data_IF_832992520113
#
_entry.id   IF_832992520113
#
_cell.length_a   1.000
_cell.length_b   1.000
_cell.length_c   1.000
_cell.angle_alpha   90.00
_cell.angle_beta   90.00
_cell.angle_gamma   90.00
#
_symmetry.space_group_name_H-M   'P 1'
#
loop_
_entity.id
_entity.type
_entity.pdbx_description
1 polymer ?
#
# COMPACT_ATOMS: atom_id res chain seq x y z
N UNK A 1 -1.95 -1.92 22.98
CA UNK A 1 -2.38 -0.58 22.87
C UNK A 1 -4.28 -0.27 22.68
N UNK A 2 -4.83 -1.42 22.07
CA UNK A 2 -5.86 -1.85 22.61
C UNK A 2 -6.87 -0.99 21.34
N UNK A 3 -6.29 -0.51 19.95
CA UNK A 3 -6.41 0.10 18.70
C UNK A 3 -7.22 -1.21 17.71
N UNK A 4 -7.12 -2.45 17.54
CA UNK A 4 -7.44 -3.46 17.20
C UNK A 4 -8.41 -3.96 17.40
N UNK A 5 -9.90 -4.21 16.99
CA UNK A 5 -10.79 -4.85 17.78
C UNK A 5 -10.56 -5.87 18.20
N UNK A 6 -10.71 -6.47 19.81
CA UNK A 6 -10.36 -7.52 20.45
C UNK A 6 -10.73 -8.76 19.95
N UNK A 7 -12.14 -8.89 18.81
CA UNK A 7 -12.86 -9.63 18.69
C UNK A 7 -12.33 -10.33 17.00
N UNK A 8 -12.06 -9.42 15.95
CA UNK A 8 -11.62 -9.52 14.72
C UNK A 8 -10.40 -8.81 14.04
N UNK A 9 -8.95 -8.86 14.77
CA UNK A 9 -8.25 -7.94 13.88
C UNK A 9 -7.84 -8.24 12.39
N UNK A 10 -8.60 -9.16 11.75
CA UNK A 10 -8.55 -9.35 10.47
C UNK A 10 -8.78 -8.07 9.76
N UNK A 11 -9.77 -7.65 10.06
CA UNK A 11 -9.97 -6.16 9.05
C UNK A 11 -8.64 -5.23 8.74
N UNK A 12 -8.11 -5.26 9.95
CA UNK A 12 -7.19 -4.44 10.37
C UNK A 12 -6.41 -4.74 9.77
N UNK A 13 -5.64 -5.67 9.63
CA UNK A 13 -4.33 -6.81 8.51
C UNK A 13 -4.54 -6.49 7.38
N UNK A 14 -5.92 -7.45 7.01
CA UNK A 14 -5.96 -7.34 5.48
C UNK A 14 -5.98 -5.74 5.15
N UNK A 15 -5.97 -4.81 5.25
CA UNK A 15 -5.98 -3.52 4.72
C UNK A 15 -7.68 -3.22 4.33
N UNK A 16 -9.03 -3.63 4.76
CA UNK A 16 -9.93 -3.59 4.53
C UNK A 16 -10.75 -2.16 5.00
N UNK A 17 -10.09 -2.02 6.26
CA UNK A 17 -10.26 -0.37 7.16
C UNK A 17 -9.71 0.51 5.82
N UNK A 18 -8.60 0.26 5.53
CA UNK A 18 -7.78 1.15 5.03
C UNK A 18 -8.63 1.66 3.51
N UNK A 19 -8.98 0.57 3.06
CA UNK A 19 -9.43 0.17 1.59
C UNK A 19 -10.88 1.58 1.46
N UNK A 20 -11.90 1.31 2.56
CA UNK A 20 -13.16 1.86 3.08
C UNK A 20 -12.10 2.98 2.88
N UNK A 21 -11.90 3.59 3.99
CA UNK A 21 -11.52 5.11 4.42
C UNK A 21 -10.66 5.77 3.16
N UNK A 22 -10.03 5.01 2.26
CA UNK A 22 -9.19 5.84 1.01
C UNK A 22 -10.15 6.07 -0.26
N UNK A 23 -11.47 4.83 -0.04
CA UNK A 23 -12.68 5.60 -1.07
C UNK A 23 -13.43 6.45 -0.68
N UNK A 24 -13.30 6.71 0.72
CA UNK A 24 -14.28 7.81 1.00
C UNK A 24 -13.53 9.22 0.66
N UNK A 25 -12.51 9.01 1.07
CA UNK A 25 -11.47 10.25 0.49
C UNK A 25 -11.27 10.55 -1.11
N UNK A 26 -11.38 9.50 -1.33
CA UNK A 26 -11.14 9.44 -3.28
C UNK A 26 -12.42 10.41 -3.85
N UNK A 27 -13.56 10.15 -3.03
CA UNK A 27 -14.50 10.56 -3.43
C UNK A 27 -14.94 11.83 -3.10
N UNK A 28 -14.10 12.33 -1.93
CA UNK A 28 -14.23 14.17 -1.32
C UNK A 28 -13.58 14.53 -2.44
N UNK A 29 -11.97 14.04 -2.59
CA UNK A 29 -10.98 14.55 -3.17
C UNK A 29 -11.52 15.14 -4.55
N UNK A 30 -11.76 14.31 -5.46
CA UNK A 30 -12.41 14.29 -7.05
C UNK A 30 -13.63 14.57 -7.18
N UNK A 31 -14.58 14.82 -6.07
CA UNK A 31 -15.78 15.03 -6.59
C UNK A 31 -16.70 14.25 -7.46
N UNK A 32 -16.32 12.72 -6.95
CA UNK A 32 -17.02 11.37 -7.82
C UNK A 32 -17.63 10.50 -6.73
N UNK A 33 -18.63 9.98 -7.26
CA UNK A 33 -19.27 9.10 -6.46
C UNK A 33 -18.30 7.27 -6.27
N UNK A 34 -18.53 7.06 -5.04
CA UNK A 34 -17.69 6.25 -4.61
C UNK A 34 -17.64 4.98 -5.53
N UNK A 35 -16.40 4.44 -5.82
CA UNK A 35 -16.06 3.99 -6.67
C UNK A 35 -16.67 2.00 -5.95
N UNK A 36 -17.30 1.08 -7.00
CA UNK A 36 -17.38 -0.38 -6.63
C UNK A 36 -16.60 -1.34 -7.41
N UNK A 37 -15.60 -0.01 -7.80
CA UNK A 37 -14.44 -1.44 -8.91
C UNK A 37 -13.63 -2.29 -7.92
N UNK A 38 -13.29 -3.31 -8.35
CA UNK A 38 -12.16 -4.43 -7.82
C UNK A 38 -11.15 -3.03 -7.42
N UNK A 39 -9.99 -3.15 -6.24
CA UNK A 39 -8.93 -2.43 -6.79
C UNK A 39 -7.68 -3.61 -5.98
N UNK A 40 -6.63 -3.27 -6.31
CA UNK A 40 -5.58 -4.01 -5.62
C UNK A 40 -5.87 -3.82 -3.63
N UNK A 41 -6.32 -5.10 -3.01
CA UNK A 41 -5.83 -4.86 -1.90
C UNK A 41 -4.90 -5.79 -0.99
N UNK A 42 -4.30 -5.17 -0.60
CA UNK A 42 -2.76 -6.33 0.14
C UNK A 42 -2.71 -5.63 1.60
N UNK A 43 -2.86 -6.50 2.56
CA UNK A 43 -2.64 -6.11 3.93
C UNK A 43 -1.18 -6.16 4.44
N UNK A 44 -1.06 -6.10 5.64
CA UNK A 44 0.25 -6.79 6.25
C UNK A 44 0.65 -8.42 7.37
N UNK A 45 -0.56 -9.10 6.55
CA UNK A 45 -0.39 -10.31 6.75
C UNK A 45 1.33 -11.62 6.66
N UNK A 46 1.53 -11.29 5.31
CA UNK A 46 2.50 -10.74 4.91
C UNK A 46 4.00 -10.47 5.32
N UNK A 47 3.75 -9.62 5.98
CA UNK A 47 5.45 -9.02 6.36
C UNK A 47 5.73 -9.66 7.71
N UNK A 48 6.94 -10.03 7.34
CA UNK A 48 7.92 -10.92 8.16
C UNK A 48 9.05 -9.54 8.67
N UNK A 49 8.94 -10.09 10.23
CA UNK A 49 10.23 -9.31 11.05
C UNK A 49 11.61 -8.85 10.25
N UNK A 50 11.41 -10.03 9.59
CA UNK A 50 12.90 -9.82 8.74
C UNK A 50 12.76 -8.61 7.32
N UNK A 51 11.91 -8.62 6.94
CA UNK A 51 11.34 -7.12 5.90
C UNK A 51 11.34 -6.03 6.67
N UNK A 52 11.20 -5.71 8.04
CA UNK A 52 11.34 -4.85 8.66
C UNK A 52 12.79 -4.16 8.89
N UNK A 53 13.72 -5.55 9.38
CA UNK A 53 15.02 -5.21 9.52
C UNK A 53 15.19 -4.87 8.04
N UNK A 54 15.11 -5.62 7.19
CA UNK A 54 15.58 -4.88 6.19
C UNK A 54 15.33 -3.48 5.71
N UNK A 55 14.12 -2.90 5.78
CA UNK A 55 13.78 -1.71 5.15
C UNK A 55 14.32 -0.77 6.06
N UNK A 56 14.55 -1.42 7.39
CA UNK A 56 15.31 -0.29 8.80
C UNK A 56 17.17 -0.43 7.93
N UNK A 57 17.77 -1.12 7.66
CA UNK A 57 18.95 -0.92 7.09
C UNK A 57 19.01 0.08 6.00
N UNK A 58 17.54 -0.32 4.95
CA UNK A 58 17.88 0.78 4.09
C UNK A 58 17.26 2.09 4.20
N UNK A 59 17.11 2.61 5.36
CA UNK A 59 16.78 3.88 5.85
C UNK A 59 15.32 3.81 5.43
N UNK A 60 14.33 3.18 5.29
CA UNK A 60 13.30 2.56 4.91
C UNK A 60 12.02 2.25 6.10
N UNK A 61 11.17 2.60 5.94
CA UNK A 61 9.58 1.91 6.83
C UNK A 61 8.93 1.15 5.89
N UNK A 62 8.28 -0.29 6.39
CA UNK A 62 7.19 -0.49 6.63
C UNK A 62 5.92 0.31 6.37
N UNK A 63 4.80 0.68 5.74
CA UNK A 63 3.44 1.63 6.10
C UNK A 63 2.35 0.52 5.11
N UNK A 64 1.43 0.41 5.55
CA UNK A 64 -0.04 0.48 4.91
C UNK A 64 -0.33 1.52 4.52
N UNK A 65 -0.41 1.64 3.11
CA UNK A 65 -0.95 3.02 2.33
C UNK A 65 -2.27 2.91 1.63
N UNK A 66 -3.11 3.80 1.42
CA UNK A 66 -3.78 3.86 1.11
C UNK A 66 -4.04 5.13 -0.09
N UNK A 67 -3.71 4.63 -1.45
CA UNK A 67 -3.20 5.36 -2.23
C UNK A 67 -4.33 5.72 -3.37
N UNK A 68 -4.63 6.98 -3.97
CA UNK A 68 -5.72 7.38 -4.45
C UNK A 68 -5.33 8.29 -5.83
N UNK A 69 -5.50 8.32 -6.90
CA UNK A 69 -5.28 9.20 -8.37
C UNK A 69 -5.68 9.18 -9.44
N UNK A 70 -6.01 10.58 -9.81
CA UNK A 70 -6.51 10.52 -11.15
C UNK A 70 -5.52 10.12 -12.33
N UNK A 71 -5.38 9.16 -13.51
CA UNK A 71 -4.29 8.94 -14.71
C UNK A 71 -5.35 8.50 -15.60
N UNK A 72 -4.93 9.61 -16.60
CA UNK A 72 -5.44 9.70 -17.69
C UNK A 72 -7.24 9.56 -17.78
N UNK A 73 -7.61 10.34 -16.59
CA UNK A 73 -9.14 10.45 -16.73
C UNK A 73 -9.78 9.26 -15.81
N UNK A 74 -9.48 8.52 -15.44
CA UNK A 74 -9.55 7.18 -14.56
C UNK A 74 -9.11 7.26 -12.83
N UNK A 75 -9.69 6.69 -12.42
CA UNK A 75 -9.72 6.36 -10.97
C UNK A 75 -8.56 5.00 -10.55
N UNK A 76 -7.39 5.45 -10.06
CA UNK A 76 -6.43 4.27 -9.45
C UNK A 76 -6.91 4.28 -7.83
N UNK A 77 -7.12 3.78 -7.34
CA UNK A 77 -6.97 2.85 -6.23
C UNK A 77 -6.53 1.72 -5.72
N UNK A 78 -5.74 1.81 -4.56
CA UNK A 78 -4.84 0.58 -4.24
C UNK A 78 -4.75 0.73 -2.57
N UNK A 79 -4.34 -0.26 -1.74
CA UNK A 79 -4.01 -0.41 -0.64
C UNK A 79 -3.15 -1.47 -0.61
N UNK A 80 -2.01 -1.10 0.18
CA UNK A 80 -0.82 -2.43 0.31
C UNK A 80 0.34 -1.34 1.22
N UNK A 81 1.21 -2.20 1.56
CA UNK A 81 1.84 -2.03 2.31
C UNK A 81 3.21 -1.38 0.80
N UNK A 82 3.52 -0.09 1.38
CA UNK A 82 4.78 0.09 0.88
C UNK A 82 6.02 1.06 1.40
N UNK A 83 7.13 0.70 0.94
CA UNK A 83 8.18 1.16 1.66
C UNK A 83 8.39 2.42 1.64
N UNK A 84 8.54 3.19 2.29
CA UNK A 84 8.78 4.79 2.57
C UNK A 84 10.09 5.46 3.30
N UNK A 85 10.46 6.36 2.77
CA UNK A 85 11.55 6.99 3.54
C UNK A 85 11.57 7.37 5.24
N UNK A 86 12.40 6.94 6.18
CA UNK A 86 12.39 7.28 7.39
C UNK A 86 12.15 8.75 7.83
N UNK A 87 12.55 9.55 6.40
CA UNK A 87 12.60 11.09 7.06
C UNK A 87 11.71 11.25 5.79
N UNK A 88 10.59 10.77 5.54
CA UNK A 88 9.12 11.43 4.84
C UNK A 88 8.36 11.85 5.85
N UNK A 89 7.28 12.65 5.56
CA UNK A 89 6.36 12.64 6.92
C UNK A 89 5.35 11.66 7.16
N UNK A 90 4.63 10.66 5.98
CA UNK A 90 4.19 9.09 6.23
C UNK A 90 5.54 8.57 7.44
N UNK A 91 6.94 8.35 6.46
CA UNK A 91 7.61 7.33 7.59
C UNK A 91 7.69 8.09 8.73
N UNK A 92 7.44 9.10 9.40
CA UNK A 92 7.39 9.60 10.63
C UNK A 92 6.02 9.34 11.66
N UNK A 93 4.65 9.44 10.94
CA UNK A 93 3.58 8.67 11.37
C UNK A 93 3.85 7.69 12.01
N UNK A 94 3.69 7.73 13.25
CA UNK A 94 3.85 6.09 14.16
C UNK A 94 2.57 6.41 15.58
N UNK A 95 2.44 5.36 15.83
CA UNK A 95 1.86 5.02 17.48
C UNK A 95 0.66 5.02 16.82
N UNK A 96 -0.55 5.72 17.31
CA UNK A 96 -1.66 5.91 16.85
C UNK A 96 -2.16 6.72 16.14
N UNK A 97 -1.22 7.45 15.69
CA UNK A 97 -1.68 8.43 14.65
C UNK A 97 -2.00 8.04 13.33
N UNK A 98 -2.72 8.39 12.32
CA UNK A 98 -2.71 8.60 11.00
C UNK A 98 -2.14 9.64 10.53
N UNK A 99 -2.19 9.81 9.05
CA UNK A 99 -2.05 10.89 8.34
C UNK A 99 -2.64 10.58 6.82
N UNK A 100 -3.31 12.01 6.26
CA UNK A 100 -3.39 12.22 4.91
C UNK A 100 -2.76 13.23 4.42
N UNK A 101 -2.05 12.59 3.58
CA UNK A 101 -1.47 13.71 2.23
C UNK A 101 -2.44 13.58 0.88
N UNK A 102 -2.65 14.74 0.83
CA UNK A 102 -3.02 15.29 0.03
C UNK A 102 -2.44 16.26 -1.33
N UNK A 103 -2.06 15.75 -2.39
CA UNK A 103 -0.94 16.68 -3.49
C UNK A 103 -2.54 17.50 -4.45
N UNK A 104 -1.93 18.85 -4.87
CA UNK A 104 -3.06 19.68 -5.74
C UNK A 104 -2.77 20.82 -6.33
N UNK A 105 -3.11 21.14 -7.64
CA UNK A 105 -2.36 22.23 -8.00
C UNK A 105 -3.72 23.48 -8.03
N UNK A 106 -3.08 25.02 -7.46
CA UNK A 106 -2.26 25.23 -7.09
C UNK A 106 -1.69 25.51 -5.49
N UNK A 107 -2.45 24.79 -4.66
CA UNK A 107 -2.22 24.56 -3.60
C UNK A 107 -0.81 23.70 -3.18
N UNK A 108 -0.38 22.39 -3.56
CA UNK A 108 0.61 22.06 -3.84
C UNK A 108 0.17 20.87 -2.54
N UNK A 109 1.33 20.19 -1.99
CA UNK A 109 0.66 19.14 -0.74
C UNK A 109 0.47 19.54 0.62
N UNK A 110 -0.65 19.11 1.31
CA UNK A 110 -1.27 19.09 2.66
C UNK A 110 -1.17 18.33 3.10
N UNK A 111 -0.79 18.22 4.82
CA UNK A 111 -0.47 17.06 5.14
C UNK A 111 -1.87 17.30 6.14
N UNK A 112 -2.24 16.02 6.92
CA UNK A 112 -3.12 16.47 8.31
C UNK A 112 -2.77 14.79 9.05
N UNK A 113 -2.90 15.43 9.85
CA UNK A 113 -2.26 14.06 11.04
C UNK A 113 -2.85 14.50 12.36
N UNK A 114 -3.38 13.57 12.94
CA UNK A 114 -4.19 13.27 14.00
C UNK A 114 -4.38 11.65 14.90
N UNK A 115 -4.91 11.94 15.66
CA UNK A 115 -5.12 10.32 16.31
C UNK A 115 -6.14 9.80 15.14
N UNK A 116 -6.37 8.26 15.09
CA UNK A 116 -7.34 8.09 14.38
C UNK A 116 -8.07 7.09 14.96
N UNK A 117 -8.32 6.94 16.15
CA UNK A 117 -9.24 6.14 17.28
C UNK A 117 -8.98 6.63 18.81
N UNK A 118 -10.28 6.29 19.27
CA UNK A 118 -10.01 6.46 20.75
C UNK A 118 -11.14 7.46 21.04
N UNK A 119 -11.40 7.65 22.63
CA UNK A 119 -12.58 8.03 23.21
C UNK A 119 -12.63 9.72 22.97
N UNK A 120 -11.60 10.11 23.28
CA UNK A 120 -10.99 11.81 22.87
C UNK A 120 -11.25 11.95 21.47
N UNK A 121 -10.78 11.52 20.38
CA UNK A 121 -11.11 11.96 18.61
C UNK A 121 -12.39 11.50 17.90
N UNK A 122 -12.82 10.10 19.00
CA UNK A 122 -14.64 10.01 19.13
C UNK A 122 -15.50 10.71 19.58
N UNK A 123 -15.47 11.53 20.74
CA UNK A 123 -15.95 12.49 21.07
C UNK A 123 -16.42 13.61 20.57
N UNK A 124 -14.67 14.13 19.95
CA UNK A 124 -14.81 15.57 19.38
C UNK A 124 -15.35 15.19 17.95
N UNK A 125 -15.50 14.40 17.07
CA UNK A 125 -15.76 14.51 15.79
C UNK A 125 -17.70 13.99 16.22
N UNK A 126 -17.76 13.87 16.90
CA UNK A 126 -19.24 13.27 17.54
C UNK A 126 -20.10 14.63 17.99
N UNK A 127 -19.49 15.89 18.91
CA UNK A 127 -19.81 16.81 19.55
C UNK A 127 -19.77 18.28 18.27
N UNK A 128 -18.39 18.07 17.27
CA UNK A 128 -18.57 18.96 15.88
C UNK A 128 -19.96 18.58 14.83
N UNK A 129 -19.83 17.19 14.68
CA UNK A 129 -21.50 17.12 13.94
C UNK A 129 -22.22 17.66 14.56
N UNK A 130 -22.99 17.20 15.55
CA UNK A 130 -24.40 18.11 16.61
C UNK A 130 -23.84 18.67 16.66
N UNK A 131 -22.72 20.28 16.88
CA UNK A 131 -23.22 21.43 16.55
C UNK A 131 -22.78 21.78 15.65
N UNK A 132 -22.49 21.55 14.37
CA UNK A 132 -22.82 22.16 12.83
C UNK A 132 -24.52 21.58 12.65
N UNK A 133 -25.03 20.60 13.01
CA UNK A 133 -26.31 20.79 12.92
C UNK A 133 -27.59 21.19 13.94
N UNK A 134 -26.88 21.83 14.57
CA UNK A 134 -27.10 22.57 15.91
C UNK A 134 -27.03 23.98 15.23
N UNK A 135 -26.28 24.58 14.49
CA UNK A 135 -26.04 25.52 13.87
C UNK A 135 -26.79 25.44 12.76
N UNK A 136 -27.27 24.88 12.14
CA UNK A 136 -28.10 24.84 10.70
C UNK A 136 -27.56 24.45 9.35
N UNK A 137 -25.65 23.52 9.80
CA UNK A 137 -24.88 23.41 8.93
C UNK A 137 -25.52 22.06 8.05
N UNK A 138 -26.68 21.91 7.54
CA UNK A 138 -27.51 20.53 6.93
C UNK A 138 -26.81 20.72 6.01
N UNK A 139 -25.37 20.12 5.44
CA UNK A 139 -25.28 20.19 3.87
C UNK A 139 -25.09 18.63 3.29
N UNK A 140 -25.30 18.39 2.42
CA UNK A 140 -25.49 16.75 1.74
C UNK A 140 -23.59 16.60 2.23
N UNK A 141 -23.65 14.63 2.40
CA UNK A 141 -22.57 13.88 2.95
C UNK A 141 -21.44 14.32 1.34
N UNK A 142 -19.95 14.85 1.72
CA UNK A 142 -19.57 15.11 0.79
C UNK A 142 -19.54 16.83 0.28
N UNK A 143 -20.41 17.52 0.53
CA UNK A 143 -20.86 18.68 0.26
C UNK A 143 -21.69 18.79 -1.31
N UNK A 144 -21.80 17.91 -1.59
CA UNK A 144 -22.60 17.46 -3.18
C UNK A 144 -23.47 16.79 -3.00
N UNK A 145 -24.59 17.04 -3.07
CA UNK A 145 -25.59 15.79 -3.69
C UNK A 145 -25.54 14.54 -4.59
N UNK A 146 -25.63 13.24 -4.34
CA UNK A 146 -25.05 12.33 -4.98
C UNK A 146 -25.16 12.25 -6.61
N UNK A 147 -26.32 12.82 -6.74
CA UNK A 147 -26.74 12.59 -8.31
C UNK A 147 -26.24 13.58 -8.99
N UNK A 148 -25.34 14.62 -8.69
CA UNK A 148 -24.50 15.62 -9.37
C UNK A 148 -23.19 15.38 -9.16
N UNK A 149 -22.59 14.07 -8.63
CA UNK A 149 -21.62 14.21 -8.86
C UNK A 149 -20.59 13.40 -9.81
N UNK A 150 -19.39 13.18 -10.55
CA UNK A 150 -19.16 12.36 -11.71
C UNK A 150 -19.11 11.08 -11.47
N UNK A 151 -19.64 9.89 -12.06
CA UNK A 151 -19.25 8.64 -12.15
C UNK A 151 -17.92 9.06 -12.96
N UNK A 152 -16.69 7.68 -12.65
CA UNK A 152 -15.21 8.04 -13.19
C UNK A 152 -15.05 6.18 -13.23
N UNK A 153 -14.64 6.11 -14.87
CA UNK A 153 -13.71 4.82 -14.93
C UNK A 153 -12.77 4.38 -14.05
N UNK A 154 -12.83 2.86 -13.82
CA UNK A 154 -11.51 2.20 -13.05
C UNK A 154 -10.75 2.11 -14.12
N UNK A 155 -9.22 2.76 -13.34
CA UNK A 155 -7.56 2.82 -13.91
C UNK A 155 -7.53 1.09 -14.02
N UNK A 156 -6.73 0.69 -15.29
CA UNK A 156 -6.30 -0.46 -15.10
C UNK A 156 -5.21 -0.70 -14.76
N UNK A 157 -5.29 -1.22 -13.29
CA UNK A 157 -4.05 -1.88 -12.45
C UNK A 157 -2.92 -2.24 -13.14
N UNK A 158 -3.06 -2.77 -13.63
CA UNK A 158 -2.35 -3.73 -14.71
C UNK A 158 -1.10 -2.82 -15.61
N UNK A 159 -1.27 -1.39 -15.61
CA UNK A 159 -0.68 -0.55 -16.28
C UNK A 159 -0.27 0.38 -15.13
N UNK A 160 -0.14 0.10 -14.17
CA UNK A 160 0.20 1.10 -13.24
C UNK A 160 1.60 0.76 -13.19
N UNK A 161 2.71 1.60 -12.78
CA UNK A 161 4.10 1.36 -12.74
C UNK A 161 4.29 2.37 -11.40
N UNK A 162 5.22 0.99 -10.94
CA UNK A 162 5.82 1.27 -9.51
C UNK A 162 7.51 0.76 -9.62
N UNK A 163 7.98 1.16 -8.43
CA UNK A 163 9.30 0.25 -8.14
C UNK A 163 8.33 -0.97 -7.02
N UNK A 164 9.25 -1.99 -7.02
CA UNK A 164 8.72 -3.41 -5.98
C UNK A 164 9.42 -3.91 -5.27
N UNK A 165 9.34 -4.37 -4.28
CA UNK A 165 9.64 -5.21 -2.95
C UNK A 165 9.23 -6.89 -3.42
N UNK A 166 10.79 -7.52 -3.37
CA UNK A 166 10.36 -8.80 -3.90
C UNK A 166 11.45 -9.95 -2.85
N UNK A 167 10.52 -10.67 -2.12
CA UNK A 167 11.73 -11.37 -0.93
C UNK A 167 11.20 -13.00 -1.48
N UNK A 168 12.25 -13.48 -2.28
CA UNK A 168 12.62 -14.74 -2.56
C UNK A 168 13.18 -15.57 -0.82
N UNK A 169 12.39 -16.58 -0.98
CA UNK A 169 13.49 -17.55 0.27
C UNK A 169 13.71 -19.05 -0.57
N UNK A 170 14.89 -19.17 -1.20
CA UNK A 170 15.36 -20.11 -1.66
C UNK A 170 16.44 -20.52 -0.92
N UNK A 171 16.83 -22.09 -2.05
CA UNK A 171 18.16 -22.77 -1.53
C UNK A 171 19.41 -21.86 -1.80
N UNK A 172 19.66 -22.20 -0.56
CA UNK A 172 21.68 -21.26 -0.61
C UNK A 172 22.20 -22.50 -1.72
N UNK A 173 22.49 -22.24 -3.25
CA UNK A 173 23.10 -22.79 -3.87
C UNK A 173 23.66 -21.67 -4.89
N UNK A 174 24.59 -22.14 -5.84
CA UNK A 174 25.19 -21.09 -6.68
C UNK A 174 24.23 -21.65 -8.03
N UNK A 175 24.31 -20.83 -8.70
CA UNK A 175 23.15 -19.92 -9.63
C UNK A 175 21.62 -19.33 -9.64
N UNK A 176 21.25 -20.07 -8.16
CA UNK A 176 19.70 -19.42 -8.21
C UNK A 176 19.79 -17.96 -8.05
N UNK A 177 20.58 -17.35 -7.73
CA UNK A 177 20.42 -15.39 -7.73
C UNK A 177 20.48 -15.41 -9.54
N UNK A 178 21.63 -16.16 -10.38
CA UNK A 178 21.45 -16.08 -11.63
C UNK A 178 20.24 -16.11 -12.57
N UNK A 179 19.51 -17.44 -11.94
CA UNK A 179 18.19 -18.00 -12.15
C UNK A 179 17.26 -16.57 -12.21
N UNK A 180 16.86 -16.24 -10.99
CA UNK A 180 15.99 -15.05 -10.76
C UNK A 180 16.16 -13.30 -11.72
N UNK A 181 17.76 -13.69 -11.81
CA UNK A 181 17.98 -11.87 -12.46
C UNK A 181 17.59 -12.16 -13.41
N UNK A 182 17.84 -13.47 -14.44
CA UNK A 182 17.86 -13.52 -15.49
C UNK A 182 15.85 -13.46 -16.09
N UNK A 183 15.39 -14.17 -15.57
CA UNK A 183 13.63 -13.97 -15.24
C UNK A 183 13.39 -12.82 -15.18
N UNK A 184 13.61 -11.76 -13.90
CA UNK A 184 13.48 -10.21 -14.27
C UNK A 184 13.90 -9.65 -15.35
N UNK A 185 14.93 -9.80 -16.05
CA UNK A 185 15.41 -9.27 -17.20
C UNK A 185 14.80 -9.75 -18.58
N UNK A 186 14.05 -10.80 -18.65
CA UNK A 186 13.32 -11.28 -19.63
C UNK A 186 12.04 -10.42 -19.47
N UNK A 187 11.69 -10.28 -18.53
CA UNK A 187 10.40 -9.22 -18.48
C UNK A 187 10.55 -7.93 -18.38
N UNK A 188 11.35 -7.34 -18.71
CA UNK A 188 12.53 -6.09 -18.68
C UNK A 188 12.10 -4.82 -17.23
N UNK A 189 12.28 -6.17 -15.79
CA UNK A 189 12.48 -5.42 -14.85
C UNK A 189 13.41 -5.28 -14.20
N UNK A 190 13.71 -3.77 -14.23
CA UNK A 190 15.70 -3.67 -13.81
C UNK A 190 15.79 -3.49 -12.40
N UNK A 191 16.95 -4.27 -11.63
CA UNK A 191 17.32 -4.06 -10.29
C UNK A 191 18.05 -3.05 -10.10
N UNK A 192 17.26 -2.39 -8.74
CA UNK A 192 17.65 -1.55 -8.15
C UNK A 192 18.67 -1.20 -6.98
N UNK A 193 18.11 -2.56 -5.91
CA UNK A 193 19.07 -3.11 -5.56
C UNK A 193 18.85 -4.65 -4.75
N UNK A 194 19.85 -5.75 -4.35
CA UNK A 194 19.55 -6.80 -3.92
C UNK A 194 20.21 -6.81 -2.92
N UNK A 195 20.10 -7.88 -1.73
CA UNK A 195 20.44 -7.76 -0.51
C UNK A 195 20.05 -9.26 -0.12
N UNK A 196 20.74 -10.26 0.20
CA UNK A 196 21.25 -11.97 0.38
C UNK A 196 21.82 -11.84 1.66
N UNK A 197 20.59 -12.62 2.37
CA UNK A 197 21.10 -13.04 3.62
C UNK A 197 21.02 -14.41 3.88
N UNK A 198 22.15 -15.25 3.81
CA UNK A 198 22.35 -16.36 4.11
C UNK A 198 21.79 -16.99 5.13
N UNK A 199 21.06 -18.12 5.56
CA UNK A 199 20.76 -19.10 6.62
C UNK A 199 21.53 -20.27 6.55
N UNK A 200 22.56 -20.22 7.10
CA UNK A 200 23.54 -21.07 7.51
C UNK A 200 22.94 -22.75 8.11
N UNK A 201 22.02 -22.35 9.07
CA UNK A 201 21.65 -23.40 9.86
C UNK A 201 20.91 -24.55 8.99
N UNK A 202 20.07 -23.70 7.72
CA UNK A 202 18.90 -24.29 6.94
C UNK A 202 19.50 -24.20 5.91
N UNK A 203 20.42 -24.02 5.22
CA UNK A 203 21.44 -23.86 4.01
C UNK A 203 20.25 -23.43 2.72
N UNK A 204 19.25 -22.74 3.56
CA UNK A 204 18.90 -21.32 2.48
C UNK A 204 19.23 -19.85 2.86
N UNK A 205 18.75 -19.48 1.70
CA UNK A 205 18.92 -18.02 1.80
C UNK A 205 17.52 -16.77 1.40
N UNK A 206 17.37 -15.84 2.40
CA UNK A 206 16.39 -15.18 1.69
C UNK A 206 17.10 -13.84 0.84
N UNK A 207 16.75 -13.63 -0.32
CA UNK A 207 17.20 -12.60 -1.57
C UNK A 207 16.27 -11.31 -1.59
N UNK A 208 16.29 -10.29 -1.12
CA UNK A 208 15.37 -9.45 -1.63
C UNK A 208 15.86 -8.27 -2.50
N UNK A 209 14.75 -7.99 -3.29
CA UNK A 209 15.47 -7.11 -4.64
C UNK A 209 14.09 -6.00 -4.44
N UNK A 210 14.92 -4.64 -4.90
CA UNK A 210 14.04 -3.52 -4.93
C UNK A 210 14.10 -3.50 -6.29
N UNK A 211 13.32 -3.39 -7.15
CA UNK A 211 13.36 -3.12 -8.41
C UNK A 211 13.12 -2.04 -9.08
N UNK A 212 13.78 -1.08 -10.45
CA UNK A 212 13.40 -0.09 -10.77
C UNK A 212 12.03 -0.05 -10.83
N UNK A 213 11.04 1.48 -11.26
CA UNK A 213 9.68 1.34 -11.85
C UNK A 213 9.43 0.58 -12.95
N UNK A 214 8.28 -0.94 -12.76
CA UNK A 214 7.83 -1.34 -13.74
C UNK A 214 6.28 -1.52 -13.36
N UNK A 215 5.66 -2.23 -14.66
CA UNK A 215 4.48 -2.48 -14.03
C UNK A 215 3.86 -3.64 -13.79
N UNK A 216 2.54 -3.85 -13.41
CA UNK A 216 2.04 -4.49 -12.49
C UNK A 216 1.64 -5.93 -13.52
N UNK A 217 1.94 -5.55 -14.62
CA UNK A 217 1.32 -6.61 -15.75
C UNK A 217 2.90 -7.30 -15.84
N UNK A 218 4.24 -6.51 -15.89
CA UNK A 218 5.66 -7.60 -15.91
C UNK A 218 5.92 -8.02 -15.09
N UNK A 219 5.13 -7.70 -13.73
CA UNK A 219 6.21 -8.39 -12.40
C UNK A 219 4.85 -10.07 -12.22
N UNK A 220 3.78 -9.91 -12.49
CA UNK A 220 2.99 -10.74 -12.35
C UNK A 220 3.41 -11.52 -13.50
N UNK A 221 3.36 -11.80 -14.54
CA UNK A 221 4.29 -12.12 -15.90
C UNK A 221 5.49 -13.24 -15.63
N UNK A 222 6.40 -12.28 -14.42
CA UNK A 222 7.80 -12.68 -14.22
C UNK A 222 6.82 -14.08 -13.00
N UNK A 223 6.20 -13.32 -12.04
CA UNK A 223 6.24 -14.28 -10.69
C UNK A 223 5.45 -15.43 -11.39
N UNK A 224 4.48 -15.45 -12.03
CA UNK A 224 4.40 -16.95 -12.41
C UNK A 224 4.82 -17.72 -13.14
N UNK A 225 6.04 -16.96 -14.03
CA UNK A 225 7.37 -18.25 -14.61
C UNK A 225 8.17 -18.24 -13.52
N UNK A 226 8.08 -17.50 -12.39
CA UNK A 226 9.15 -18.43 -11.78
C UNK A 226 8.15 -19.53 -10.50
N UNK A 227 7.27 -19.18 -10.80
CA UNK A 227 6.87 -20.80 -9.61
C UNK A 227 6.42 -21.73 -10.32
N UNK A 228 6.03 -22.20 -12.30
CA UNK A 228 5.61 -23.00 -12.82
C UNK A 228 7.14 -23.36 -13.14
N UNK A 229 7.94 -23.25 -13.14
CA UNK A 229 9.01 -24.08 -13.58
C UNK A 229 9.62 -24.61 -13.04
N UNK A 230 10.73 -26.07 -13.20
CA UNK A 230 11.60 -26.02 -12.50
C UNK A 230 12.62 -25.80 -11.02
N UNK A 231 12.37 -24.64 -11.65
CA UNK A 231 12.88 -23.43 -10.24
C UNK A 231 12.25 -23.66 -9.45
N UNK A 232 10.72 -23.78 -9.37
CA UNK A 232 9.77 -24.18 -7.94
C UNK A 232 10.73 -24.93 -6.56
N UNK A 233 11.23 -25.71 -7.50
CA UNK A 233 11.77 -26.50 -6.29
C UNK A 233 13.56 -25.92 -5.64
N UNK A 234 14.00 -24.99 -6.22
CA UNK A 234 14.78 -23.99 -5.84
C UNK A 234 13.96 -22.95 -4.88
N UNK A 235 12.78 -22.36 -5.56
CA UNK A 235 12.52 -20.85 -4.96
C UNK A 235 11.61 -21.29 -3.44
N UNK A 236 10.85 -22.72 -3.44
CA UNK A 236 9.96 -22.94 -2.42
C UNK A 236 10.53 -23.78 -1.65
N UNK A 237 11.34 -23.94 -0.75
CA UNK A 237 12.31 -25.19 -0.66
C UNK A 237 11.97 -24.71 1.13
#
# INVERSE_FOLDING_TARGET
LGYAEPGNPKLDLNGFDAFAKIRILSALSFNIKISKSKCIMEGIENIKLEDIKIANQLGLRIKLLGISEIINNQLFETVHPCLVSKNSYIGNVNGVMNAVITEGKPVGQSILQGEGAGPGPTSSSLLSDLLSILRGNIKPPFGISYNKRKSIKPFNNQNYSNSLYLRFEVKDKQGVLSLITNRLSKFKISVKRIIQTPDKKNKKATIVIISHKTTEKNIKNCLCLLYTSDAADDVNG
#
